data_IF_993574455662
#
_entry.id   IF_993574455662
#
_cell.length_a   1.000
_cell.length_b   1.000
_cell.length_c   1.000
_cell.angle_alpha   90.00
_cell.angle_beta   90.00
_cell.angle_gamma   90.00
#
_symmetry.space_group_name_H-M   'P 1'
#
loop_
_entity.id
_entity.type
_entity.pdbx_description
1 polymer ?
#
# COMPACT_ATOMS: atom_id res chain seq x y z
N UNK A 1 -9.03 4.03 -13.13
CA UNK A 1 -9.37 5.18 -14.19
C UNK A 1 -8.41 5.22 -15.33
N UNK A 2 -6.95 5.92 -15.03
CA UNK A 2 -5.92 6.48 -15.76
C UNK A 2 -5.72 5.18 -16.71
N UNK A 3 -5.51 4.03 -15.92
CA UNK A 3 -5.08 2.49 -16.38
C UNK A 3 -6.24 2.06 -17.64
N UNK A 4 -7.15 2.53 -17.76
CA UNK A 4 -7.96 2.01 -18.89
C UNK A 4 -8.29 2.83 -20.15
N UNK A 5 -7.27 4.13 -20.33
CA UNK A 5 -6.51 4.36 -21.20
C UNK A 5 -5.31 3.97 -21.70
N UNK A 6 -4.25 3.59 -20.91
CA UNK A 6 -2.93 2.60 -20.55
C UNK A 6 -3.42 1.64 -21.76
N UNK A 7 -4.63 0.91 -21.55
CA UNK A 7 -4.86 -0.47 -21.93
C UNK A 7 -5.60 0.18 -23.11
N UNK A 8 -5.98 0.74 -23.75
CA UNK A 8 -6.45 1.01 -24.93
C UNK A 8 -5.63 1.17 -25.72
N UNK A 9 -4.53 2.08 -25.29
CA UNK A 9 -2.90 2.97 -26.04
C UNK A 9 -2.43 0.98 -26.30
N UNK A 10 -2.23 0.62 -25.28
CA UNK A 10 -1.32 -0.63 -25.82
C UNK A 10 -1.91 -1.46 -26.50
N UNK A 11 -2.63 -1.68 -26.35
CA UNK A 11 -3.95 -2.67 -27.22
C UNK A 11 -3.33 -2.10 -28.96
N UNK A 12 -4.31 -0.94 -29.01
CA UNK A 12 -4.05 -0.32 -30.08
C UNK A 12 -3.03 -0.44 -30.78
N UNK A 13 -1.84 0.12 -30.26
CA UNK A 13 -0.41 0.09 -30.58
C UNK A 13 0.15 -0.96 -30.84
N UNK A 14 -0.90 -2.15 -30.51
CA UNK A 14 -0.16 -3.70 -30.47
C UNK A 14 0.72 -4.16 -30.05
N UNK A 15 1.05 -3.41 -28.42
CA UNK A 15 1.63 -4.16 -27.45
C UNK A 15 1.19 -4.85 -26.77
N UNK A 16 2.45 -6.34 -26.64
CA UNK A 16 1.45 -7.48 -25.77
C UNK A 16 1.54 -7.25 -24.75
N UNK A 17 0.23 -7.70 -24.32
CA UNK A 17 -0.66 -7.41 -22.88
C UNK A 17 -0.80 -9.07 -22.27
N UNK A 18 -0.20 -9.09 -21.71
CA UNK A 18 -0.32 -10.42 -20.62
C UNK A 18 -1.64 -9.85 -19.25
N UNK A 19 -2.57 -10.93 -19.32
CA UNK A 19 -3.56 -10.99 -18.46
C UNK A 19 -3.42 -11.17 -17.22
N UNK A 20 -3.65 -11.02 -15.88
CA UNK A 20 -3.73 -11.54 -14.46
C UNK A 20 -4.71 -11.58 -14.18
N UNK A 21 -5.67 -12.24 -13.71
CA UNK A 21 -7.25 -12.17 -13.11
C UNK A 21 -6.44 -12.82 -11.74
N UNK A 22 -6.84 -11.46 -10.99
CA UNK A 22 -6.97 -11.84 -9.51
C UNK A 22 -8.04 -11.93 -8.39
N UNK A 23 -7.81 -13.38 -7.81
CA UNK A 23 -9.19 -13.42 -7.42
C UNK A 23 -10.46 -13.44 -7.73
N UNK A 24 -10.31 -14.14 -8.98
CA UNK A 24 -11.70 -14.29 -10.48
C UNK A 24 -11.64 -13.02 -10.73
N UNK A 25 -11.48 -11.71 -10.12
CA UNK A 25 -11.69 -10.52 -10.90
C UNK A 25 -11.17 -10.47 -12.43
N UNK A 26 -12.27 -10.57 -13.54
CA UNK A 26 -11.99 -10.60 -14.78
C UNK A 26 -12.48 -9.59 -15.68
N UNK A 27 -12.17 -8.84 -16.82
CA UNK A 27 -13.05 -7.99 -17.58
C UNK A 27 -14.10 -8.92 -17.68
N UNK A 28 -15.24 -8.54 -17.53
CA UNK A 28 -16.48 -9.17 -17.87
C UNK A 28 -18.14 -8.29 -18.55
N UNK A 29 -18.87 -9.11 -18.68
CA UNK A 29 -20.18 -8.46 -20.03
C UNK A 29 -20.67 -6.81 -19.19
N UNK A 30 -20.92 -6.97 -17.72
CA UNK A 30 -21.13 -6.38 -16.59
C UNK A 30 -20.59 -5.20 -16.77
N UNK A 31 -18.46 -5.30 -16.62
CA UNK A 31 -18.08 -4.12 -16.38
C UNK A 31 -17.85 -3.52 -17.71
N UNK A 32 -18.25 -3.92 -19.00
CA UNK A 32 -18.10 -3.67 -20.08
C UNK A 32 -19.17 -2.66 -20.29
N UNK A 33 -20.27 -3.11 -20.07
CA UNK A 33 -21.87 -2.29 -20.26
C UNK A 33 -21.92 -1.13 -19.37
N UNK A 34 -20.85 -0.80 -18.22
CA UNK A 34 -20.87 0.12 -17.44
C UNK A 34 -19.88 1.23 -18.01
N UNK A 35 -18.65 0.85 -18.75
CA UNK A 35 -17.54 1.44 -19.13
C UNK A 35 -17.95 2.93 -18.88
N UNK A 36 -18.85 3.46 -20.48
CA UNK A 36 -19.76 4.96 -20.70
C UNK A 36 -20.25 5.70 -19.65
N UNK A 37 -20.42 5.05 -18.46
CA UNK A 37 -20.83 5.71 -17.63
C UNK A 37 -19.96 5.90 -15.88
N UNK A 38 -18.54 5.86 -16.28
CA UNK A 38 -17.18 5.36 -15.61
C UNK A 38 -16.80 7.13 -15.38
N UNK A 39 -17.07 7.80 -16.47
CA UNK A 39 -16.67 9.02 -16.47
C UNK A 39 -17.94 10.29 -16.38
N UNK A 40 -16.67 11.23 -16.24
CA UNK A 40 -17.33 12.57 -15.59
C UNK A 40 -16.64 13.12 -16.99
N UNK A 41 -17.64 14.79 -17.59
CA UNK A 41 -17.11 15.53 -18.70
C UNK A 41 -15.75 15.92 -18.90
N UNK A 42 -15.44 16.18 -17.52
CA UNK A 42 -13.98 16.81 -17.22
C UNK A 42 -13.01 15.67 -17.79
N UNK A 43 -13.23 14.30 -17.17
CA UNK A 43 -12.22 13.09 -17.56
C UNK A 43 -12.94 12.69 -19.16
N UNK A 44 -13.48 12.53 -19.66
CA UNK A 44 -13.86 12.60 -20.96
C UNK A 44 -13.45 13.02 -21.56
N UNK A 45 -13.30 14.76 -21.93
CA UNK A 45 -12.37 15.57 -22.27
C UNK A 45 -10.68 15.62 -22.65
N UNK A 46 -10.55 14.84 -21.15
CA UNK A 46 -8.91 14.41 -20.79
C UNK A 46 -8.09 13.91 -21.97
N UNK A 47 -9.65 12.79 -21.81
CA UNK A 47 -8.94 11.60 -22.73
C UNK A 47 -9.08 11.47 -23.82
N UNK A 48 -10.17 12.52 -24.49
CA UNK A 48 -9.99 13.18 -25.92
C UNK A 48 -9.03 14.06 -26.16
N UNK A 49 -8.64 14.39 -25.49
CA UNK A 49 -7.05 15.57 -25.62
C UNK A 49 -5.94 14.49 -25.40
N UNK A 50 -5.72 13.20 -25.02
CA UNK A 50 -5.16 11.93 -25.26
C UNK A 50 -5.03 11.67 -26.13
N UNK A 51 -6.22 11.31 -27.35
CA UNK A 51 -6.18 10.99 -28.27
C UNK A 51 -6.94 9.49 -28.01
N UNK A 52 -7.20 9.37 -26.75
CA UNK A 52 -8.15 8.21 -26.38
C UNK A 52 -9.76 8.45 -26.41
N UNK A 53 -10.51 7.69 -27.26
CA UNK A 53 -12.26 7.41 -27.10
C UNK A 53 -12.17 6.52 -26.10
N UNK A 54 -13.82 6.82 -25.72
CA UNK A 54 -14.37 5.75 -25.05
C UNK A 54 -14.42 4.62 -25.84
N UNK A 55 -14.73 4.40 -27.40
CA UNK A 55 -14.70 3.48 -27.99
C UNK A 55 -13.67 2.79 -28.02
N UNK A 56 -12.55 2.83 -28.32
CA UNK A 56 -11.09 2.01 -28.03
C UNK A 56 -11.05 1.79 -26.77
N UNK A 57 -11.40 2.38 -25.88
CA UNK A 57 -11.23 1.91 -24.20
C UNK A 57 -12.65 0.27 -24.78
N UNK A 58 -13.49 0.62 -24.62
CA UNK A 58 -15.00 -0.63 -25.00
C UNK A 58 -14.27 -1.48 -25.42
N UNK A 59 -14.06 -1.23 -27.00
CA UNK A 59 -13.12 -2.65 -27.74
C UNK A 59 -11.73 -2.46 -27.48
N UNK A 60 -11.17 -2.31 -26.99
CA UNK A 60 -10.30 -3.04 -26.41
C UNK A 60 -9.98 -3.91 -25.05
N UNK A 61 -11.63 -3.47 -24.05
CA UNK A 61 -11.87 -4.42 -22.89
C UNK A 61 -13.19 -5.29 -23.51
N UNK A 62 -13.55 -5.56 -24.75
CA UNK A 62 -13.95 -6.62 -25.74
C UNK A 62 -13.42 -7.22 -25.68
N UNK A 63 -12.29 -7.38 -26.23
CA UNK A 63 -10.75 -8.05 -27.51
C UNK A 63 -10.44 -8.81 -25.74
N UNK A 64 -10.30 -7.96 -24.90
CA UNK A 64 -9.26 -8.59 -23.78
C UNK A 64 -10.28 -10.01 -22.73
N UNK A 65 -11.46 -9.34 -22.70
CA UNK A 65 -12.41 -10.66 -21.98
C UNK A 65 -12.06 -11.81 -22.73
N UNK A 66 -11.87 -12.09 -23.98
CA UNK A 66 -11.62 -13.32 -24.72
C UNK A 66 -10.46 -13.81 -24.53
N UNK A 67 -9.42 -12.99 -24.34
CA UNK A 67 -8.16 -13.56 -23.99
C UNK A 67 -7.18 -14.45 -22.91
N UNK A 68 -6.65 -15.23 -23.12
CA UNK A 68 -6.05 -15.87 -21.94
C UNK A 68 -5.55 -15.20 -20.75
N UNK A 69 -6.67 -15.90 -19.67
CA UNK A 69 -5.87 -15.06 -18.00
C UNK A 69 -4.91 -16.57 -17.40
N UNK A 70 -4.04 -15.76 -16.50
CA UNK A 70 -3.51 -16.33 -15.69
C UNK A 70 -4.00 -15.96 -14.59
N UNK A 71 -4.21 -16.96 -13.76
CA UNK A 71 -5.02 -16.70 -11.95
C UNK A 71 -4.09 -16.51 -11.41
N UNK A 72 -4.12 -15.62 -10.50
CA UNK A 72 -3.32 -15.17 -9.09
C UNK A 72 -4.87 -14.88 -8.20
N UNK A 73 -4.28 -16.17 -7.12
CA UNK A 73 -4.89 -16.14 -5.97
C UNK A 73 -3.98 -14.76 -4.82
N UNK A 74 -4.81 -13.75 -4.75
CA UNK A 74 -3.81 -13.12 -3.95
C UNK A 74 -3.76 -13.51 -2.38
N UNK A 75 -4.78 -14.30 -1.68
CA UNK A 75 -5.81 -13.98 -0.51
C UNK A 75 -5.42 -15.67 -0.67
N UNK A 76 -4.12 -15.93 0.02
CA UNK A 76 -3.61 -16.79 0.67
C UNK A 76 -3.27 -18.34 0.16
N UNK A 77 -3.12 -18.00 -1.61
CA UNK A 77 -1.61 -18.77 -1.95
C UNK A 77 -0.76 -18.82 -1.47
N UNK A 78 0.05 -20.09 -1.88
CA UNK A 78 1.77 -19.81 -1.25
C UNK A 78 2.59 -19.32 -2.42
N UNK A 79 3.62 -18.87 -1.52
CA UNK A 79 4.42 -17.75 -2.21
C UNK A 79 4.89 -18.37 -3.08
N UNK A 80 4.93 -19.73 -3.45
CA UNK A 80 5.23 -20.37 -4.79
C UNK A 80 4.41 -20.61 -5.96
N UNK A 81 3.41 -20.45 -5.75
CA UNK A 81 2.04 -20.15 -6.47
C UNK A 81 2.58 -18.53 -7.19
N UNK A 82 2.37 -17.59 -6.13
CA UNK A 82 2.66 -16.12 -6.87
C UNK A 82 4.12 -16.32 -7.81
N UNK A 83 5.32 -16.43 -7.23
CA UNK A 83 6.39 -16.98 -8.36
C UNK A 83 6.62 -17.06 -9.34
N UNK A 84 5.48 -18.10 -9.38
CA UNK A 84 4.81 -19.16 -10.79
C UNK A 84 4.25 -18.53 -11.20
N UNK A 85 3.02 -17.79 -11.18
CA UNK A 85 2.65 -16.73 -11.74
C UNK A 85 3.38 -15.55 -12.42
N UNK A 86 4.15 -14.88 -11.75
CA UNK A 86 4.87 -13.81 -11.75
C UNK A 86 6.20 -14.64 -13.01
N UNK A 87 6.79 -16.02 -12.76
CA UNK A 87 7.38 -16.36 -13.97
C UNK A 87 6.43 -17.07 -15.31
N UNK A 88 5.29 -17.17 -15.70
CA UNK A 88 4.45 -17.29 -16.50
C UNK A 88 4.04 -15.98 -17.19
N UNK A 89 4.08 -14.68 -16.44
CA UNK A 89 3.63 -12.96 -16.90
C UNK A 89 5.06 -12.99 -17.60
N UNK A 90 6.14 -13.49 -16.78
CA UNK A 90 7.47 -12.81 -18.15
C UNK A 90 7.72 -13.97 -18.95
N UNK A 91 7.32 -15.14 -19.57
CA UNK A 91 7.36 -15.97 -20.10
C UNK A 91 6.79 -15.43 -21.42
N UNK A 92 5.41 -15.22 -21.01
CA UNK A 92 4.62 -14.62 -21.83
C UNK A 92 4.57 -13.13 -22.22
N UNK A 93 5.19 -12.28 -21.80
CA UNK A 93 5.81 -10.66 -22.26
C UNK A 93 6.54 -10.96 -23.39
N UNK A 94 6.19 -10.53 -24.24
CA UNK A 94 7.27 -10.14 -25.63
C UNK A 94 8.89 -8.78 -25.32
N UNK A 95 9.77 -9.03 -25.97
CA UNK A 95 10.83 -8.15 -25.67
C UNK A 95 11.50 -7.68 -24.43
N UNK A 96 11.19 -8.47 -23.19
CA UNK A 96 12.02 -8.31 -22.30
C UNK A 96 12.94 -9.61 -21.93
N UNK A 97 14.37 -9.45 -22.09
CA UNK A 97 15.52 -10.35 -21.83
C UNK A 97 15.31 -10.76 -20.86
N UNK A 98 15.76 -11.97 -20.14
CA UNK A 98 14.98 -13.04 -19.07
C UNK A 98 16.28 -12.42 -18.19
N UNK A 99 17.82 -11.85 -18.48
CA UNK A 99 18.43 -11.21 -17.82
C UNK A 99 18.01 -10.68 -17.01
N UNK A 100 17.44 -9.40 -17.52
CA UNK A 100 17.00 -8.70 -16.95
C UNK A 100 15.79 -8.43 -15.92
N UNK A 101 15.61 -9.66 -15.96
CA UNK A 101 14.31 -10.40 -14.52
C UNK A 101 15.55 -10.64 -13.68
N UNK A 102 16.09 -11.83 -14.52
CA UNK A 102 16.92 -13.07 -13.14
C UNK A 102 18.01 -12.10 -12.26
N UNK A 103 18.12 -10.94 -12.50
CA UNK A 103 19.15 -9.72 -11.96
C UNK A 103 18.02 -9.29 -10.96
N UNK A 104 16.58 -8.86 -11.23
CA UNK A 104 15.82 -8.45 -10.20
C UNK A 104 14.89 -9.29 -8.99
N UNK A 105 15.05 -10.93 -9.29
CA UNK A 105 14.48 -11.97 -9.14
C UNK A 105 15.07 -12.28 -7.71
N UNK A 106 16.80 -12.48 -7.86
CA UNK A 106 17.64 -12.37 -6.85
C UNK A 106 17.31 -11.16 -6.08
N UNK A 107 16.30 -10.84 -5.36
CA UNK A 107 15.86 -10.30 -4.38
C UNK A 107 15.84 -11.60 -3.01
N UNK A 108 17.02 -11.43 -2.72
CA UNK A 108 17.32 -12.83 -1.45
C UNK A 108 16.67 -11.71 -0.66
N UNK A 109 15.64 -12.23 0.03
CA UNK A 109 15.67 -11.77 1.41
C UNK A 109 17.12 -11.71 2.14
N UNK A 110 17.58 -10.82 2.58
CA UNK A 110 18.62 -10.73 3.72
C UNK A 110 17.79 -11.12 4.70
N UNK A 111 18.16 -12.21 5.14
CA UNK A 111 17.83 -12.59 6.57
C UNK A 111 18.38 -11.71 7.29
N UNK A 112 17.27 -11.16 8.32
CA UNK A 112 17.43 -10.83 8.99
C UNK A 112 18.74 -11.41 9.80
N UNK A 113 19.67 -10.41 9.77
CA UNK A 113 20.84 -10.72 11.00
C UNK A 113 20.02 -10.81 12.53
N UNK A 114 20.96 -12.47 12.77
CA UNK A 114 19.69 -13.07 13.73
C UNK A 114 19.85 -11.90 15.08
N UNK A 115 20.63 -11.02 15.18
CA UNK A 115 21.21 -9.90 16.12
C UNK A 115 20.72 -8.62 15.65
N UNK A 116 20.46 -8.08 14.60
CA UNK A 116 19.85 -6.92 14.04
C UNK A 116 18.54 -6.66 14.56
N UNK A 117 17.91 -5.34 15.28
CA UNK A 117 17.01 -4.75 15.48
C UNK A 117 16.55 -3.92 14.39
N UNK A 118 15.38 -4.05 13.49
CA UNK A 118 15.62 -3.15 12.18
C UNK A 118 15.24 -1.92 12.62
N UNK A 119 15.73 -0.70 11.74
CA UNK A 119 15.85 0.90 12.41
C UNK A 119 14.46 1.31 11.80
N UNK A 120 14.09 0.61 10.86
CA UNK A 120 12.96 1.20 10.80
C UNK A 120 11.48 0.24 10.81
N UNK A 121 10.30 0.64 11.41
CA UNK A 121 9.19 0.03 11.24
C UNK A 121 7.69 0.45 10.40
N UNK A 122 6.99 0.01 9.41
CA UNK A 122 6.16 0.20 9.07
C UNK A 122 4.72 -0.67 8.82
N UNK A 123 3.87 0.03 9.66
CA UNK A 123 2.81 -0.69 9.63
C UNK A 123 1.58 -0.76 8.94
N UNK A 124 0.80 -1.15 8.19
CA UNK A 124 -0.04 -1.02 7.50
C UNK A 124 -1.00 -1.99 7.21
N UNK A 125 -2.25 -1.99 6.94
CA UNK A 125 -2.97 -3.04 6.49
C UNK A 125 -2.89 -4.28 5.17
N UNK A 126 -2.39 -5.37 6.23
CA UNK A 126 -1.70 -6.58 5.38
C UNK A 126 -2.55 -7.35 4.46
N UNK A 127 -3.59 -7.61 4.92
CA UNK A 127 -4.75 -8.17 4.94
C UNK A 127 -5.51 -7.73 3.44
N UNK A 128 -5.86 -6.17 3.42
CA UNK A 128 -6.13 -6.20 1.97
C UNK A 128 -5.18 -6.03 1.06
N UNK A 129 -5.69 -6.75 -0.31
CA UNK A 129 -4.34 -7.23 -0.72
C UNK A 129 -3.60 -6.16 -1.83
N UNK A 130 -4.50 -4.97 -2.22
CA UNK A 130 -4.22 -3.73 -2.88
C UNK A 130 -2.98 -3.17 -1.73
N UNK A 131 -3.68 -2.71 -0.73
CA UNK A 131 -2.69 -2.00 0.72
C UNK A 131 -1.78 -2.49 0.86
N UNK A 132 -1.39 -3.67 1.30
CA UNK A 132 -0.40 -5.11 1.48
C UNK A 132 0.62 -5.14 0.40
N UNK A 133 0.36 -4.70 -1.04
CA UNK A 133 1.04 -4.81 -2.33
C UNK A 133 1.69 -3.00 -2.05
N UNK A 134 0.78 -2.58 -1.96
CA UNK A 134 1.55 -0.74 -2.10
C UNK A 134 2.85 -0.90 -0.78
N UNK A 135 2.13 -1.56 0.19
CA UNK A 135 2.99 -1.10 1.69
C UNK A 135 4.17 -1.70 1.14
N UNK A 136 4.10 -3.09 0.57
CA UNK A 136 5.27 -3.97 -0.08
C UNK A 136 6.46 -3.30 -1.13
N UNK A 137 6.15 -2.70 -1.77
CA UNK A 137 6.66 -1.62 -3.07
C UNK A 137 6.82 -0.48 -2.31
N UNK A 138 6.61 -0.11 -1.31
CA UNK A 138 7.13 1.28 -0.60
C UNK A 138 8.40 0.84 0.26
N UNK A 139 8.08 -0.49 1.06
CA UNK A 139 9.33 -1.01 2.20
C UNK A 139 10.16 -1.34 0.75
N UNK A 140 10.00 -1.92 -0.39
CA UNK A 140 11.20 -2.02 -0.91
C UNK A 140 11.81 -1.23 -1.56
N UNK A 141 11.13 0.04 -2.21
CA UNK A 141 11.86 1.24 -2.91
C UNK A 141 12.35 1.89 -1.40
N UNK A 142 12.12 2.16 -0.29
CA UNK A 142 12.44 2.65 0.74
C UNK A 142 14.08 2.36 1.13
N UNK A 143 13.80 0.59 1.03
CA UNK A 143 15.07 -0.59 1.60
C UNK A 143 15.81 0.13 0.87
N UNK A 144 15.92 -0.04 -1.00
CA UNK A 144 16.90 0.38 -1.80
C UNK A 144 17.46 1.95 -1.57
N UNK A 145 16.53 2.76 -1.27
CA UNK A 145 17.10 4.24 -1.09
C UNK A 145 17.47 4.16 0.25
N UNK A 146 17.63 3.39 1.38
CA UNK A 146 18.02 4.31 2.55
C UNK A 146 18.95 2.90 2.87
N UNK A 147 19.29 2.24 2.31
CA UNK A 147 20.30 1.20 2.41
C UNK A 147 19.51 0.42 3.82
N UNK A 148 18.61 0.56 4.18
CA UNK A 148 18.28 0.02 5.90
C UNK A 148 17.07 -0.60 5.67
N UNK A 149 17.16 -1.64 6.51
CA UNK A 149 15.95 -2.70 6.82
C UNK A 149 15.00 -2.11 7.09
N UNK A 150 13.73 -2.33 7.17
CA UNK A 150 12.21 -1.95 7.05
C UNK A 150 11.35 -3.40 7.40
N UNK A 151 10.84 -3.31 9.12
CA UNK A 151 10.25 -4.19 9.41
C UNK A 151 8.47 -3.61 8.65
N UNK A 152 7.79 -4.93 8.59
CA UNK A 152 6.75 -4.99 7.88
C UNK A 152 5.52 -5.24 8.82
N UNK A 153 4.64 -4.65 9.55
CA UNK A 153 3.85 -4.86 10.52
C UNK A 153 2.10 -4.88 10.02
N UNK A 154 1.47 -5.89 10.13
CA UNK A 154 -0.22 -6.26 10.03
C UNK A 154 -0.44 -5.88 11.74
N UNK A 155 -1.17 -4.67 11.98
CA UNK A 155 -2.07 -4.04 13.05
C UNK A 155 -2.62 -5.38 13.79
N UNK A 156 -3.18 -6.55 12.88
CA UNK A 156 -3.70 -7.74 13.32
C UNK A 156 -2.73 -9.01 14.38
N UNK A 157 -1.93 -8.68 13.62
CA UNK A 157 -0.77 -9.84 13.84
C UNK A 157 -0.10 -9.37 15.48
N UNK A 158 0.07 -7.74 15.66
CA UNK A 158 0.21 -7.24 16.28
C UNK A 158 -0.34 -6.96 17.75
N UNK A 159 -1.78 -6.86 16.96
CA UNK A 159 -2.96 -7.45 18.18
C UNK A 159 -2.36 -8.25 19.38
N UNK A 160 -2.30 -9.28 18.64
CA UNK A 160 -1.85 -11.04 19.39
C UNK A 160 -0.52 -11.02 19.91
N UNK A 161 0.52 -9.78 19.99
CA UNK A 161 1.67 -9.70 20.50
C UNK A 161 2.17 -7.94 20.82
N UNK A 162 1.19 -7.58 21.54
CA UNK A 162 1.37 -5.87 21.69
C UNK A 162 2.94 -5.90 22.81
N UNK A 163 2.95 -7.08 23.63
CA UNK A 163 4.57 -6.78 24.34
C UNK A 163 5.63 -7.06 23.76
N UNK A 164 6.13 -8.24 22.85
CA UNK A 164 7.19 -7.57 21.58
C UNK A 164 6.69 -6.52 20.75
N UNK A 165 5.88 -6.37 20.23
CA UNK A 165 5.81 -5.13 19.32
C UNK A 165 6.24 -3.65 19.87
N UNK A 166 5.87 -3.77 21.77
CA UNK A 166 6.52 -2.45 22.23
C UNK A 166 7.98 -1.91 22.39
N UNK A 167 8.20 -3.98 22.33
CA UNK A 167 9.93 -3.78 23.17
C UNK A 167 10.64 -3.50 21.49
N UNK A 168 10.33 -4.33 20.35
CA UNK A 168 10.64 -3.55 18.79
C UNK A 168 10.70 -2.03 18.81
N UNK A 169 9.31 -1.59 18.89
CA UNK A 169 8.97 -0.15 18.93
C UNK A 169 9.80 0.72 19.36
N UNK A 170 10.66 0.20 20.76
CA UNK A 170 11.20 1.18 22.18
C UNK A 170 12.24 1.55 21.30
N UNK A 171 12.77 0.47 19.86
CA UNK A 171 14.53 0.75 19.77
C UNK A 171 14.63 0.94 18.01
N UNK A 172 12.98 1.56 17.71
CA UNK A 172 13.04 1.90 16.10
C UNK A 172 13.49 2.82 16.32
N UNK A 173 13.96 3.75 15.08
CA UNK A 173 14.54 4.68 14.86
C UNK A 173 13.04 5.93 13.87
N UNK A 174 12.06 5.00 13.45
CA UNK A 174 11.06 5.76 13.04
C UNK A 174 10.42 4.41 12.51
N UNK A 175 8.89 5.14 12.75
CA UNK A 175 7.74 4.30 12.67
C UNK A 175 6.91 4.69 11.38
N UNK A 176 7.23 4.20 9.98
CA UNK A 176 6.44 4.54 9.19
C UNK A 176 4.86 4.21 9.51
N UNK A 177 3.95 4.93 9.13
CA UNK A 177 2.12 4.55 9.43
C UNK A 177 1.33 4.91 8.05
N UNK A 178 1.38 3.88 7.18
CA UNK A 178 0.99 3.59 5.91
C UNK A 178 -1.14 4.06 6.01
N UNK A 179 -1.22 5.23 5.81
CA UNK A 179 -2.47 5.93 5.99
C UNK A 179 -3.46 5.38 4.81
N UNK A 180 -4.31 4.69 4.71
CA UNK A 180 -5.12 4.17 3.70
C UNK A 180 -7.15 4.42 4.36
N UNK A 181 -7.76 4.30 3.39
CA UNK A 181 -9.37 4.04 3.65
C UNK A 181 -9.90 2.98 4.55
N UNK A 182 -10.59 3.34 5.31
CA UNK A 182 -11.22 2.54 6.59
C UNK A 182 -10.01 2.19 7.74
N UNK A 183 -8.30 2.81 7.56
CA UNK A 183 -7.63 2.68 8.80
C UNK A 183 -8.39 3.29 10.02
N UNK A 184 -9.35 4.21 10.10
CA UNK A 184 -9.00 5.08 11.70
C UNK A 184 -9.98 4.05 11.83
N UNK A 185 -10.41 3.22 11.51
CA UNK A 185 -11.99 2.36 12.10
C UNK A 185 -11.75 0.92 12.25
N UNK A 186 -10.39 0.37 12.05
CA UNK A 186 -9.92 -0.41 12.66
C UNK A 186 -9.26 -0.48 14.05
N UNK A 187 -9.79 -1.66 15.22
CA UNK A 187 -9.59 -1.41 15.99
C UNK A 187 -7.96 -2.54 16.23
N UNK A 188 -7.63 -2.62 15.58
CA UNK A 188 -6.48 -3.58 15.79
C UNK A 188 -5.44 -2.61 15.27
N UNK A 189 -5.31 -1.47 14.56
CA UNK A 189 -4.98 -0.30 14.39
C UNK A 189 -5.10 0.73 15.16
N UNK A 190 -6.29 0.94 15.64
CA UNK A 190 -6.01 2.21 17.19
C UNK A 190 -5.57 1.73 18.15
N UNK A 191 -5.67 -0.24 18.79
CA UNK A 191 -4.99 -0.35 19.71
C UNK A 191 -3.36 -0.76 19.89
N UNK A 192 -2.83 -0.55 18.21
CA UNK A 192 -1.18 -0.89 18.06
C UNK A 192 -0.78 0.62 18.04
N UNK A 193 -1.36 1.80 17.76
CA UNK A 193 -1.03 3.11 17.99
C UNK A 193 -1.38 3.41 19.53
N UNK A 194 -2.17 3.23 19.76
CA UNK A 194 -2.48 3.97 21.10
C UNK A 194 -1.16 2.80 22.16
N UNK A 195 -0.75 1.32 21.83
CA UNK A 195 -0.12 0.50 22.50
C UNK A 195 1.90 1.59 22.30
N UNK A 196 1.77 2.01 21.23
CA UNK A 196 3.20 2.95 20.99
C UNK A 196 3.36 4.06 22.46
N UNK A 197 4.35 4.00 22.73
CA UNK A 197 5.24 4.80 24.12
C UNK A 197 4.98 5.47 23.39
N UNK A 198 4.72 6.67 24.47
CA UNK A 198 4.45 8.91 24.59
C UNK A 198 5.89 8.94 23.54
N UNK A 199 7.09 8.73 24.05
CA UNK A 199 8.50 8.87 23.22
C UNK A 199 8.74 8.29 22.10
N UNK A 200 7.63 7.16 21.55
CA UNK A 200 8.17 7.08 20.50
C UNK A 200 7.12 7.97 19.42
N UNK A 201 6.42 8.63 20.02
CA UNK A 201 5.07 8.86 18.85
C UNK A 201 5.98 10.48 18.34
N UNK A 202 6.77 10.54 18.72
CA UNK A 202 7.23 11.94 17.93
C UNK A 202 8.17 11.31 16.74
N UNK A 203 8.59 10.32 16.42
CA UNK A 203 9.32 9.48 15.37
C UNK A 203 7.91 9.02 14.55
N UNK A 204 6.93 9.26 14.40
CA UNK A 204 5.39 8.47 13.59
C UNK A 204 6.26 9.21 12.45
N UNK A 205 5.88 8.69 10.97
CA UNK A 205 5.91 9.50 9.86
C UNK A 205 4.97 9.04 9.00
N UNK A 206 3.65 9.80 9.18
CA UNK A 206 2.55 8.94 8.47
C UNK A 206 2.51 9.25 7.10
N UNK A 207 2.51 8.24 6.29
CA UNK A 207 2.34 8.19 4.74
C UNK A 207 1.18 7.73 4.16
N UNK A 208 0.13 9.02 3.50
CA UNK A 208 -0.37 8.77 2.88
C UNK A 208 -0.72 8.09 1.33
N UNK A 209 -0.73 6.60 1.72
CA UNK A 209 -0.94 5.73 0.07
C UNK A 209 -2.16 5.56 -0.52
N UNK A 210 -2.96 5.95 -0.02
CA UNK A 210 -4.67 5.94 -0.57
C UNK A 210 -5.04 7.21 -0.70
N UNK A 211 -5.50 7.42 -1.80
CA UNK A 211 -6.07 9.04 -2.13
C UNK A 211 -7.33 9.37 -1.60
N UNK A 212 -8.10 8.10 -1.20
CA UNK A 212 -9.32 8.23 -0.49
C UNK A 212 -9.52 7.99 1.24
N UNK A 213 -8.21 8.26 1.59
CA UNK A 213 -7.78 8.29 2.84
C UNK A 213 -8.52 9.72 3.63
N UNK A 214 -9.70 9.02 4.42
CA UNK A 214 -9.95 10.56 5.00
C UNK A 214 -9.89 10.74 6.31
N UNK A 215 -8.96 12.36 6.10
CA UNK A 215 -8.84 12.66 7.97
C UNK A 215 -9.26 13.14 9.04
N UNK A 216 -9.08 12.35 10.15
CA UNK A 216 -10.03 12.89 11.20
C UNK A 216 -10.41 14.10 11.09
N UNK A 217 -12.08 14.74 10.95
CA UNK A 217 -12.51 15.87 11.36
C UNK A 217 -12.83 15.86 12.64
N UNK A 218 -13.62 17.49 13.00
CA UNK A 218 -14.20 17.04 14.54
C UNK A 218 -15.25 15.79 14.30
N UNK A 219 -16.23 15.68 13.49
CA UNK A 219 -17.05 15.00 13.86
C UNK A 219 -16.44 13.53 14.53
N UNK A 220 -15.37 12.98 13.72
CA UNK A 220 -14.97 11.83 13.88
C UNK A 220 -14.42 11.68 15.61
N UNK A 221 -13.90 13.25 16.11
CA UNK A 221 -13.45 13.12 16.92
C UNK A 221 -14.30 12.62 18.09
N UNK A 222 -15.41 13.59 17.77
CA UNK A 222 -16.89 13.25 19.03
C UNK A 222 -17.32 12.06 18.80
N UNK A 223 -17.31 11.62 17.50
CA UNK A 223 -18.05 10.19 17.31
C UNK A 223 -17.13 9.28 18.53
N UNK A 224 -15.55 9.55 18.36
CA UNK A 224 -14.56 8.05 19.03
C UNK A 224 -14.73 8.88 20.52
N UNK A 225 -14.87 10.06 21.16
CA UNK A 225 -14.91 10.03 22.65
C UNK A 225 -16.84 9.48 23.29
N UNK A 226 -17.40 9.57 22.08
CA UNK A 226 -18.74 8.99 22.63
C UNK A 226 -18.58 7.55 22.10
N UNK A 227 -17.94 6.75 22.23
CA UNK A 227 -17.57 5.22 21.29
C UNK A 227 -18.45 4.75 20.50
N UNK A 228 -18.95 5.79 19.56
CA UNK A 228 -19.18 5.50 18.29
C UNK A 228 -18.96 4.71 17.40
N UNK A 229 -17.27 4.82 17.06
CA UNK A 229 -16.17 4.56 16.33
C UNK A 229 -15.69 2.80 16.79
N UNK A 230 -15.81 2.56 18.05
CA UNK A 230 -15.54 1.65 18.43
C UNK A 230 -16.18 0.93 19.73
N UNK A 231 -16.63 -0.06 20.15
CA UNK A 231 -16.89 -0.62 21.67
C UNK A 231 -15.59 -0.53 22.29
N UNK A 232 -16.42 -0.23 23.68
CA UNK A 232 -15.35 0.04 24.51
C UNK A 232 -14.56 -1.14 25.24
N UNK A 233 -15.38 -2.25 25.10
CA UNK A 233 -14.83 -3.73 25.58
C UNK A 233 -13.52 -4.28 24.67
N UNK A 234 -13.77 -3.88 23.32
CA UNK A 234 -12.72 -4.24 21.84
C UNK A 234 -11.71 -3.17 22.52
N UNK A 235 -11.48 -2.20 23.12
CA UNK A 235 -10.63 -1.27 23.14
C UNK A 235 -9.79 -2.42 24.36
N UNK A 236 -10.56 -1.98 25.49
CA UNK A 236 -10.11 -3.05 26.36
C UNK A 236 -9.25 -4.21 26.21
N UNK A 237 -9.56 -5.29 25.33
CA UNK A 237 -8.70 -5.90 24.97
C UNK A 237 -8.09 -5.97 24.50
N UNK A 238 -7.89 -4.54 23.73
CA UNK A 238 -6.24 -4.26 23.16
C UNK A 238 -5.46 -3.35 24.21
N UNK A 239 -5.89 -3.56 25.78
CA UNK A 239 -4.99 -2.75 26.39
C UNK A 239 -5.11 -1.21 26.52
N UNK A 240 -5.93 -0.66 26.11
CA UNK A 240 -6.68 0.60 25.69
C UNK A 240 -7.45 1.39 25.69
N UNK A 241 -8.26 2.21 25.83
CA UNK A 241 -9.47 3.06 25.87
C UNK A 241 -9.14 4.11 25.25
N UNK A 242 -10.51 4.85 25.10
CA UNK A 242 -11.05 6.17 24.27
C UNK A 242 -9.57 7.39 24.25
N UNK A 243 -9.31 7.69 25.60
CA UNK A 243 -8.61 8.54 25.37
C UNK A 243 -7.11 8.18 24.96
N UNK A 244 -6.52 6.68 25.04
CA UNK A 244 -5.57 6.66 24.41
C UNK A 244 -5.51 6.52 22.74
N UNK A 245 -6.72 5.97 22.39
CA UNK A 245 -6.33 6.21 20.78
C UNK A 245 -6.51 7.48 20.65
N UNK A 246 -7.66 8.48 21.00
CA UNK A 246 -7.18 9.42 20.59
C UNK A 246 -6.21 10.51 20.66
N UNK A 247 -4.98 10.26 22.19
CA UNK A 247 -3.80 10.88 22.15
C UNK A 247 -2.85 10.06 21.56
N UNK A 248 -2.99 8.77 20.74
CA UNK A 248 -2.36 8.74 19.35
C UNK A 248 -2.68 9.20 18.31
N UNK A 249 -3.64 9.27 18.11
CA UNK A 249 -4.30 9.89 16.89
C UNK A 249 -3.55 11.25 16.17
N UNK A 250 -4.13 12.29 17.68
CA UNK A 250 -3.77 13.48 17.66
C UNK A 250 -2.35 13.66 17.40
N UNK A 251 -1.39 12.58 17.95
CA UNK A 251 0.03 12.48 17.89
C UNK A 251 0.27 12.64 16.45
N UNK A 252 -0.13 10.88 15.56
CA UNK A 252 0.37 11.17 14.40
C UNK A 252 -0.26 11.98 13.27
N UNK A 253 -1.38 12.42 13.61
CA UNK A 253 -2.17 13.45 12.71
C UNK A 253 -1.24 15.30 13.12
N UNK A 254 -0.72 15.47 13.92
CA UNK A 254 0.00 16.45 14.08
C UNK A 254 1.43 16.77 13.90
N UNK A 255 2.08 15.40 13.04
CA UNK A 255 2.97 15.51 11.52
C UNK A 255 2.04 15.66 10.20
N UNK A 256 2.75 16.44 9.65
CA UNK A 256 2.40 16.03 7.65
C UNK A 256 2.35 14.78 7.22
N UNK A 257 1.73 14.81 7.01
CA UNK A 257 1.39 13.04 6.50
C UNK A 257 2.45 13.21 4.76
N UNK A 258 3.21 12.34 4.61
CA UNK A 258 3.77 12.53 3.08
C UNK A 258 3.14 11.58 1.79
N UNK A 259 3.11 11.88 1.02
CA UNK A 259 2.55 11.52 -0.10
C UNK A 259 3.20 10.08 -1.10
N UNK A 260 2.43 8.86 -0.66
CA UNK A 260 3.19 8.10 -1.99
C UNK A 260 1.55 8.01 -3.04
N UNK A 261 1.78 7.73 -4.11
CA UNK A 261 1.09 8.14 -5.20
C UNK A 261 0.79 6.59 -5.61
N UNK A 262 -0.16 5.35 -5.25
CA UNK A 262 -0.03 4.05 -6.11
C UNK A 262 -0.07 4.00 -7.35
N UNK A 263 -0.99 4.83 -7.90
CA UNK A 263 -0.98 5.16 -9.50
C UNK A 263 -0.22 5.68 -10.19
N UNK A 264 0.95 6.41 -9.53
CA UNK A 264 1.87 7.23 -10.09
C UNK A 264 2.64 6.49 -10.83
N UNK A 265 3.42 7.00 -11.93
CA UNK A 265 4.69 6.50 -13.13
C UNK A 265 5.48 6.37 -12.03
N UNK A 266 6.76 5.23 -12.44
CA UNK A 266 7.97 4.75 -11.69
C UNK A 266 8.90 6.16 -11.52
N UNK A 267 8.76 6.89 -11.80
CA UNK A 267 9.52 8.37 -11.79
C UNK A 267 8.70 9.22 -10.72
N UNK A 268 7.63 8.87 -10.55
CA UNK A 268 6.52 10.15 -9.36
C UNK A 268 6.86 9.16 -8.22
N UNK A 269 6.86 7.91 -8.12
CA UNK A 269 6.51 7.10 -6.66
C UNK A 269 8.29 7.14 -6.39
N UNK A 270 9.35 6.55 -7.51
CA UNK A 270 11.04 7.73 -6.76
C UNK A 270 11.34 9.10 -6.37
N UNK A 271 10.67 9.77 -7.02
CA UNK A 271 10.73 11.16 -6.38
C UNK A 271 10.17 11.27 -4.78
N UNK A 272 8.75 10.30 -4.92
CA UNK A 272 8.07 10.47 -3.53
C UNK A 272 8.81 9.76 -2.33
N UNK A 273 9.40 8.88 -2.82
CA UNK A 273 9.98 8.04 -1.89
C UNK A 273 11.49 8.76 -1.47
N UNK A 274 12.06 9.34 -2.62
CA UNK A 274 13.29 10.44 -2.65
C UNK A 274 13.23 11.20 -0.84
N UNK A 275 11.76 11.86 -1.54
CA UNK A 275 11.60 13.22 -0.25
C UNK A 275 10.85 12.26 0.62
N UNK A 276 10.34 11.08 0.96
CA UNK A 276 10.52 10.24 2.39
C UNK A 276 11.62 9.70 3.03
N UNK A 277 12.63 9.45 2.08
CA UNK A 277 13.83 8.91 2.52
C UNK A 277 14.66 10.28 2.81
N UNK A 278 14.95 11.42 2.45
CA UNK A 278 15.43 12.64 3.00
C UNK A 278 14.72 13.12 4.43
N UNK A 279 13.56 12.99 4.37
CA UNK A 279 12.35 13.03 5.65
C UNK A 279 13.09 12.46 7.15
N UNK A 280 13.39 10.23 6.38
CA UNK A 280 13.95 10.18 7.42
C UNK A 280 15.70 9.83 7.71
N UNK A 281 16.01 10.50 7.19
CA UNK A 281 17.89 10.58 6.77
C UNK A 281 18.06 11.29 8.39
N UNK A 282 17.67 12.55 8.47
CA UNK A 282 17.97 13.05 9.95
C UNK A 282 17.92 12.43 11.06
N UNK A 283 16.97 10.96 11.15
CA UNK A 283 16.61 10.74 12.05
C UNK A 283 17.29 9.45 12.41
N UNK A 284 18.04 8.42 11.48
CA UNK A 284 18.89 7.41 10.86
C UNK A 284 20.27 8.50 11.78
N UNK A 285 20.69 9.64 11.66
CA UNK A 285 22.06 10.42 11.68
C UNK A 285 22.08 10.54 13.33
N UNK A 286 20.64 10.83 13.92
CA UNK A 286 20.69 11.17 15.23
C UNK A 286 20.47 10.13 16.38
N UNK A 287 20.51 9.02 15.98
CA UNK A 287 21.08 7.54 16.50
C UNK A 287 22.76 7.23 17.24
N UNK A 288 23.37 7.88 15.57
CA UNK A 288 24.44 7.47 16.43
C UNK A 288 25.63 8.96 17.01
N UNK A 289 24.69 9.45 17.43
CA UNK A 289 25.38 10.91 18.17
C UNK A 289 24.79 10.96 19.78
#
# INVERSE_FOLDING_TARGET
MWCAAEIACAWHAGTNIVLVSCDGNRVDEELIAVIECLWNEEQEATLLGAGVTIEMIESSYCALRDHEHIELDRRGAAERLHQRVVQQVIENSRGLTRRQFASRLTISGRRRSADGLAPFMMLSDLRTPEVGSCARVIMYLLRNRLQEDICLYDPYDVANDLHNFRQEMAVAVAILVLLTQGMLQDVCFAGTMAACPFMCRDFLVPIRADEFFVYPDPGFWENLAEGKVFEGQTLAEMETDFDGVRAAYAKLFNVLALKFSQHGSEHIQNTEIAMIGARLQPMLLGKNS
#
